data_IF_233766688150
#
_entry.id   IF_233766688150
#
_cell.length_a   1.000
_cell.length_b   1.000
_cell.length_c   1.000
_cell.angle_alpha   90.00
_cell.angle_beta   90.00
_cell.angle_gamma   90.00
#
_symmetry.space_group_name_H-M   'P 1'
#
loop_
_entity.id
_entity.type
_entity.pdbx_description
1 polymer ?
#
# COMPACT_ATOMS: atom_id res chain seq x y z
N UNK A 1 -4.24 3.44 7.85
CA UNK A 1 -4.58 3.03 6.51
C UNK A 1 -3.66 4.11 5.61
N UNK A 2 -3.83 3.50 4.53
CA UNK A 2 -3.85 4.36 3.14
C UNK A 2 -5.15 3.97 1.79
N UNK A 3 -5.62 2.86 2.43
CA UNK A 3 -6.97 2.23 1.74
C UNK A 3 -6.14 1.73 0.61
N UNK A 4 -7.07 1.13 -0.83
CA UNK A 4 -6.82 0.56 -1.76
C UNK A 4 -5.59 1.44 -2.37
N UNK A 5 -4.75 0.61 -3.04
CA UNK A 5 -4.27 1.60 -4.22
C UNK A 5 -4.45 0.58 -5.72
N UNK A 6 -3.90 1.29 -7.03
CA UNK A 6 -3.83 1.42 -8.05
C UNK A 6 -5.42 2.02 -9.05
N UNK A 7 -5.12 1.24 -10.12
CA UNK A 7 -6.67 2.39 -10.63
C UNK A 7 -8.20 2.77 -10.58
N UNK A 8 -8.44 1.64 -9.48
CA UNK A 8 -9.88 2.56 -8.49
C UNK A 8 -9.08 2.68 -7.23
N UNK A 9 -7.85 2.81 -6.94
CA UNK A 9 -7.40 3.10 -5.55
C UNK A 9 -7.60 4.56 -5.18
N UNK A 10 -7.14 4.95 -4.01
CA UNK A 10 -7.20 6.31 -3.52
C UNK A 10 -6.27 7.19 -4.12
N UNK A 11 -6.16 8.33 -4.64
CA UNK A 11 -5.05 9.31 -4.62
C UNK A 11 -3.65 9.71 -3.64
N UNK A 12 -4.30 9.03 -2.40
CA UNK A 12 -3.29 9.29 -1.25
C UNK A 12 -2.11 8.01 -1.33
N UNK A 13 -2.98 6.50 -1.66
CA UNK A 13 -2.05 5.52 -1.73
C UNK A 13 -1.46 5.67 -3.25
N UNK A 14 -2.22 6.15 -4.52
CA UNK A 14 -0.96 6.00 -5.36
C UNK A 14 0.37 6.83 -5.29
N UNK A 15 -0.18 8.26 -4.47
CA UNK A 15 0.55 8.85 -4.36
C UNK A 15 2.12 8.70 -3.55
N UNK A 16 1.44 7.65 -2.40
CA UNK A 16 2.10 7.32 -1.65
C UNK A 16 3.88 6.27 -2.49
N UNK A 17 2.74 5.50 -3.15
CA UNK A 17 3.80 4.78 -3.91
C UNK A 17 4.46 5.32 -4.95
N UNK A 18 3.88 6.19 -5.65
CA UNK A 18 4.77 7.21 -6.70
C UNK A 18 5.87 7.82 -6.06
N UNK A 19 5.94 8.31 -4.37
CA UNK A 19 7.04 9.06 -4.12
C UNK A 19 7.86 8.45 -3.05
N UNK A 20 7.72 7.07 -2.83
CA UNK A 20 8.45 6.27 -2.19
C UNK A 20 9.52 5.98 -2.36
N UNK A 21 10.71 6.02 -1.59
CA UNK A 21 11.98 6.13 -1.69
C UNK A 21 12.42 4.48 -1.27
N UNK A 22 11.15 3.52 -0.59
CA UNK A 22 11.78 2.45 -0.23
C UNK A 22 9.96 1.70 -0.61
N UNK A 23 9.92 0.28 -1.15
CA UNK A 23 8.43 -0.48 -1.63
C UNK A 23 8.53 -1.47 -0.76
N UNK A 24 7.57 -2.31 -0.03
CA UNK A 24 7.61 -3.08 0.76
C UNK A 24 6.38 -3.86 0.12
N UNK A 25 7.32 -4.91 -1.38
CA UNK A 25 6.21 -5.64 -1.32
C UNK A 25 5.70 -6.90 -1.07
N UNK A 26 4.48 -7.19 0.09
CA UNK A 26 4.52 -8.89 0.60
C UNK A 26 3.42 -9.01 -0.37
N UNK A 27 3.44 -10.08 -0.38
CA UNK A 27 2.81 -11.19 -0.88
C UNK A 27 1.67 -10.41 -2.36
N UNK A 28 2.71 -9.71 -3.40
CA UNK A 28 1.69 -9.29 -4.39
C UNK A 28 2.33 -9.36 -5.32
N UNK A 29 1.67 -9.64 -6.50
CA UNK A 29 2.33 -9.98 -8.08
C UNK A 29 1.96 -8.79 -8.91
N UNK A 30 2.42 -7.66 -8.60
CA UNK A 30 2.45 -6.07 -9.61
C UNK A 30 1.69 -6.42 -10.36
N UNK A 31 0.61 -6.72 -10.62
CA UNK A 31 -0.98 -6.90 -11.14
C UNK A 31 -1.05 -5.17 -11.94
N UNK A 32 -1.20 -5.61 -13.26
CA UNK A 32 -1.28 -3.84 -14.33
C UNK A 32 -2.79 -3.12 -13.72
N UNK A 33 -3.31 -3.64 -13.30
CA UNK A 33 -4.26 -3.12 -12.76
C UNK A 33 -4.11 -1.68 -11.02
N UNK A 34 -2.80 -2.73 -11.02
CA UNK A 34 -2.38 -1.60 -9.88
C UNK A 34 -0.79 -1.07 -10.36
N UNK A 35 0.10 -1.58 -11.20
CA UNK A 35 0.47 -1.01 -11.52
C UNK A 35 0.64 -0.22 -13.00
N UNK A 36 -0.24 0.15 -13.62
CA UNK A 36 -0.55 0.83 -15.36
C UNK A 36 0.73 1.01 -15.75
N UNK A 37 1.27 1.60 -16.05
CA UNK A 37 2.60 1.70 -16.89
C UNK A 37 3.49 1.23 -15.50
N UNK A 38 4.36 0.27 -16.01
CA UNK A 38 5.61 -0.50 -14.82
C UNK A 38 6.83 0.32 -15.02
N UNK A 39 7.36 1.14 -15.96
CA UNK A 39 8.59 2.35 -15.64
C UNK A 39 8.18 3.47 -14.73
N UNK A 40 6.55 3.54 -15.08
CA UNK A 40 6.48 4.88 -14.05
C UNK A 40 6.01 4.13 -12.55
N UNK A 41 5.51 3.20 -12.24
CA UNK A 41 5.25 2.70 -10.91
C UNK A 41 6.53 2.76 -10.25
N UNK A 42 6.68 3.40 -8.98
CA UNK A 42 7.18 3.31 -7.99
C UNK A 42 8.53 3.27 -8.60
N UNK A 43 8.93 4.13 -9.50
CA UNK A 43 10.08 4.66 -10.49
C UNK A 43 11.53 5.04 -9.45
N UNK A 44 11.10 5.59 -8.64
CA UNK A 44 12.19 6.15 -7.51
C UNK A 44 12.46 4.97 -5.99
N UNK A 45 11.70 4.34 -5.99
CA UNK A 45 12.24 3.22 -4.99
C UNK A 45 12.74 2.30 -4.91
N UNK A 46 13.60 1.43 -3.95
CA UNK A 46 13.59 0.21 -3.61
C UNK A 46 13.19 -0.44 -3.17
N UNK A 47 12.91 -2.17 -4.06
CA UNK A 47 12.02 -2.20 -4.00
C UNK A 47 12.32 -3.92 -3.12
N UNK A 48 11.76 -3.83 -1.96
CA UNK A 48 12.11 -5.37 -1.45
C UNK A 48 10.56 -6.52 -1.80
N UNK A 49 10.70 -6.97 -2.02
CA UNK A 49 9.15 -7.98 -2.66
C UNK A 49 9.64 -9.58 -2.24
N UNK A 50 8.60 -9.81 -1.20
CA UNK A 50 8.53 -11.53 -0.62
C UNK A 50 7.02 -11.81 -0.85
N UNK A 51 7.48 -13.14 -1.46
CA UNK A 51 6.21 -14.13 -2.10
C UNK A 51 6.86 -15.37 -1.93
N UNK A 52 6.05 -16.20 -1.87
CA UNK A 52 5.75 -17.47 -1.64
C UNK A 52 6.24 -18.18 -2.96
N UNK A 53 5.81 -17.91 -4.37
CA UNK A 53 5.72 -17.91 -5.46
C UNK A 53 7.20 -17.57 -6.26
N UNK A 54 8.11 -18.30 -6.43
CA UNK A 54 9.53 -17.73 -6.80
C UNK A 54 9.08 -17.05 -8.72
N UNK A 55 8.00 -17.67 -9.17
CA UNK A 55 7.74 -17.37 -10.61
C UNK A 55 7.23 -15.79 -10.75
N UNK A 56 6.52 -15.20 -9.38
CA UNK A 56 6.21 -14.14 -9.43
C UNK A 56 7.51 -13.23 -9.01
N UNK A 57 8.61 -13.88 -8.16
CA UNK A 57 9.37 -12.40 -7.85
C UNK A 57 10.35 -12.36 -9.65
N UNK A 58 10.20 -10.86 -9.75
CA UNK A 58 11.09 -10.20 -11.22
C UNK A 58 10.34 -10.76 -12.20
N UNK A 59 8.88 -10.93 -12.40
CA UNK A 59 8.09 -11.45 -13.00
C UNK A 59 7.57 -9.64 -14.20
N UNK A 60 6.87 -9.02 -13.29
CA UNK A 60 7.22 -7.58 -13.69
C UNK A 60 7.55 -6.50 -13.74
N UNK A 61 8.24 -7.07 -11.90
CA UNK A 61 9.26 -5.89 -11.82
C UNK A 61 10.21 -6.18 -11.14
N UNK A 62 11.47 -5.91 -11.42
CA UNK A 62 12.63 -6.01 -10.83
C UNK A 62 12.77 -5.83 -9.52
N UNK A 63 13.29 -6.75 -8.26
CA UNK A 63 13.03 -6.35 -6.82
C UNK A 63 14.70 -5.77 -6.64
N UNK A 64 15.12 -5.12 -5.85
CA UNK A 64 16.30 -4.98 -5.28
C UNK A 64 16.56 -5.88 -4.29
N UNK A 65 15.45 -6.19 -3.75
CA UNK A 65 16.10 -7.45 -2.27
C UNK A 65 14.67 -8.06 -2.55
N UNK A 66 15.09 -9.52 -2.34
CA UNK A 66 13.38 -10.71 -2.77
C UNK A 66 13.98 -11.82 -1.48
N UNK A 67 12.35 -12.01 -1.15
CA UNK A 67 12.61 -13.22 -0.46
C UNK A 67 11.48 -14.20 -1.13
N UNK A 68 11.64 -15.40 -1.22
CA UNK A 68 10.96 -16.53 -1.80
C UNK A 68 10.71 -16.87 -0.87
N UNK A 69 9.19 -17.55 -0.49
CA UNK A 69 9.22 -17.97 1.35
C UNK A 69 7.92 -17.57 1.72
N UNK A 70 7.28 -18.31 2.60
CA UNK A 70 5.92 -17.73 3.66
C UNK A 70 6.88 -16.34 3.99
N UNK A 71 5.27 -15.19 3.56
CA UNK A 71 5.70 -14.05 4.08
C UNK A 71 5.16 -13.61 5.97
N UNK A 72 4.23 -15.29 6.24
CA UNK A 72 4.09 -14.78 7.93
C UNK A 72 5.54 -15.23 8.45
N UNK A 73 6.68 -16.41 8.46
CA UNK A 73 7.41 -16.32 8.57
C UNK A 73 8.62 -15.68 8.73
N UNK A 74 8.31 -14.51 7.58
CA UNK A 74 9.91 -13.34 6.97
C UNK A 74 8.99 -12.38 8.24
N UNK A 75 7.89 -11.87 8.43
CA UNK A 75 7.46 -10.98 9.41
C UNK A 75 7.82 -11.09 10.42
N UNK A 76 7.41 -12.72 10.98
CA UNK A 76 7.90 -12.75 12.36
C UNK A 76 9.72 -12.85 12.29
N UNK A 77 10.75 -12.80 11.60
CA UNK A 77 11.88 -12.96 11.50
C UNK A 77 12.15 -11.04 11.64
N UNK A 78 11.66 -10.47 10.93
CA UNK A 78 11.29 -9.08 11.00
C UNK A 78 11.23 -8.51 11.99
N UNK A 79 10.11 -8.76 12.92
CA UNK A 79 9.71 -8.16 13.64
C UNK A 79 11.11 -8.84 15.23
N UNK A 80 11.07 -9.75 15.40
CA UNK A 80 12.44 -10.12 15.95
C UNK A 80 13.44 -9.23 16.17
N UNK A 81 13.92 -9.29 14.64
CA UNK A 81 15.24 -8.32 14.57
C UNK A 81 14.70 -6.87 15.05
N UNK A 82 13.57 -6.36 14.96
CA UNK A 82 13.66 -4.68 14.97
C UNK A 82 13.11 -4.69 16.57
N UNK A 83 12.88 -5.84 17.21
CA UNK A 83 12.63 -5.97 18.43
C UNK A 83 13.68 -5.54 19.62
N UNK A 84 14.84 -6.65 18.89
CA UNK A 84 16.39 -6.24 19.41
C UNK A 84 16.68 -5.14 19.13
N UNK A 85 16.40 -4.55 18.18
CA UNK A 85 17.15 -3.27 18.08
C UNK A 85 16.77 -1.96 18.40
N UNK A 86 14.64 -1.85 19.01
CA UNK A 86 14.21 -0.98 19.03
C UNK A 86 14.86 0.50 19.65
N UNK A 87 15.60 -0.03 20.37
CA UNK A 87 16.97 1.40 20.45
C UNK A 87 17.60 1.64 20.27
N UNK A 88 18.07 1.19 19.19
CA UNK A 88 19.41 1.54 18.09
C UNK A 88 18.91 2.08 16.82
N UNK A 89 17.70 1.75 16.47
CA UNK A 89 17.08 2.40 14.89
C UNK A 89 16.08 3.43 15.68
N UNK A 90 16.32 4.77 15.47
CA UNK A 90 15.73 6.46 15.27
C UNK A 90 14.92 5.76 14.09
N UNK A 91 13.89 5.03 14.30
CA UNK A 91 12.83 4.71 12.74
C UNK A 91 12.01 6.02 13.27
N UNK A 92 11.93 7.20 12.70
CA UNK A 92 11.01 8.32 12.60
C UNK A 92 10.47 8.48 11.16
N UNK A 93 9.18 8.39 10.84
CA UNK A 93 8.68 8.82 9.62
C UNK A 93 7.11 9.82 9.89
N UNK A 94 7.89 10.80 10.49
CA UNK A 94 6.67 11.75 11.20
C UNK A 94 6.53 12.48 9.94
N UNK A 95 7.42 13.26 9.49
CA UNK A 95 7.15 13.69 8.33
C UNK A 95 6.33 12.90 7.07
N UNK A 96 6.69 12.14 6.77
CA UNK A 96 6.33 11.63 5.82
C UNK A 96 5.41 10.86 6.05
N UNK A 97 4.80 10.47 7.20
CA UNK A 97 3.07 10.48 7.23
C UNK A 97 2.16 11.82 7.48
N UNK A 98 2.80 13.23 7.80
CA UNK A 98 2.29 14.02 7.84
C UNK A 98 1.86 14.58 6.16
N UNK A 99 3.10 14.40 5.51
CA UNK A 99 2.91 14.77 3.97
C UNK A 99 1.38 13.86 2.81
N UNK A 100 1.49 12.50 3.54
CA UNK A 100 0.67 11.90 3.37
C UNK A 100 -0.23 12.20 4.14
N UNK A 101 -0.93 12.77 5.32
CA UNK A 101 -2.40 13.20 5.82
C UNK A 101 -2.91 14.98 4.98
N UNK A 102 -1.87 14.81 4.31
CA UNK A 102 -2.39 16.49 3.89
C UNK A 102 -2.91 16.17 2.64
N UNK A 103 -2.38 15.17 2.10
CA UNK A 103 -3.02 14.15 0.91
C UNK A 103 -4.69 13.64 0.77
N UNK A 104 -4.47 12.94 1.89
CA UNK A 104 -5.96 12.54 2.63
C UNK A 104 -7.19 13.45 2.56
N UNK A 105 -6.38 14.51 3.18
CA UNK A 105 -7.56 15.43 3.72
C UNK A 105 -7.58 16.16 2.15
N UNK A 106 -6.72 16.15 1.44
CA UNK A 106 -6.76 17.27 0.05
C UNK A 106 -7.72 16.61 -0.91
N UNK A 107 -7.37 14.84 -1.11
CA UNK A 107 -8.15 14.48 -2.17
C UNK A 107 -9.03 13.07 -1.06
N UNK A 108 -9.81 13.28 -0.25
CA UNK A 108 -10.62 11.68 0.51
C UNK A 108 -10.77 10.96 -0.70
N UNK A 109 -11.67 10.45 -0.60
CA UNK A 109 -12.84 9.53 -1.51
C UNK A 109 -14.33 10.36 -0.94
N UNK A 110 -15.21 10.10 -2.17
CA UNK A 110 -16.23 11.53 -2.56
C UNK A 110 -16.79 10.61 -3.54
N UNK A 111 -18.33 11.17 -3.10
CA UNK A 111 -19.38 10.94 -4.02
C UNK A 111 -20.42 11.98 -4.18
N UNK A 112 -21.61 12.00 -4.83
CA UNK A 112 -22.36 13.02 -5.39
C UNK A 112 -23.46 12.30 -4.82
N UNK A 113 -24.15 12.96 -4.15
CA UNK A 113 -25.75 12.30 -3.45
C UNK A 113 -26.70 13.31 -4.56
N UNK A 114 -27.95 12.32 -5.06
CA UNK A 114 -28.65 12.91 -5.75
C UNK A 114 -30.62 12.69 -4.92
N UNK A 115 -30.88 13.64 -4.78
CA UNK A 115 -32.55 13.14 -3.78
C UNK A 115 -33.30 12.28 -4.21
N UNK A 116 -33.07 11.87 -5.30
CA UNK A 116 -34.39 10.73 -5.64
C UNK A 116 -33.75 9.78 -5.80
N UNK A 117 -32.50 9.19 -5.49
CA UNK A 117 -31.18 8.18 -5.99
C UNK A 117 -30.49 7.45 -4.82
N UNK A 118 -30.66 6.20 -4.51
CA UNK A 118 -29.70 5.89 -3.20
C UNK A 118 -28.19 5.71 -4.41
N UNK A 119 -27.62 6.00 -3.48
CA UNK A 119 -25.89 6.40 -4.19
C UNK A 119 -25.49 4.73 -3.53
N UNK A 120 -24.79 3.90 -4.36
CA UNK A 120 -24.35 2.95 -3.82
C UNK A 120 -22.80 3.14 -2.81
N UNK A 121 -22.37 3.99 -3.08
CA UNK A 121 -21.35 4.42 -2.08
C UNK A 121 -22.20 4.50 -0.58
N UNK A 122 -23.20 5.20 -0.47
CA UNK A 122 -24.23 5.82 0.89
C UNK A 122 -24.54 4.06 1.45
N UNK A 123 -25.08 3.33 0.37
CA UNK A 123 -25.65 2.09 1.09
C UNK A 123 -24.17 1.48 1.75
N UNK A 124 -23.19 1.31 1.16
CA UNK A 124 -22.01 0.62 1.14
C UNK A 124 -21.42 1.29 2.67
N UNK A 125 -21.37 2.09 2.61
CA UNK A 125 -21.08 3.03 3.88
C UNK A 125 -21.88 2.70 5.39
N UNK A 126 -22.96 2.85 5.26
CA UNK A 126 -24.41 2.69 6.07
C UNK A 126 -24.11 1.24 6.45
N UNK A 127 -23.55 0.44 5.31
CA UNK A 127 -23.68 -1.02 5.72
C UNK A 127 -22.16 -1.29 6.79
N UNK A 128 -21.22 -1.09 6.51
CA UNK A 128 -20.37 -0.54 7.20
C UNK A 128 -20.25 -0.30 8.98
N UNK A 129 -21.05 1.59 9.05
CA UNK A 129 -21.23 1.77 10.11
C UNK A 129 -22.57 0.74 11.20
N UNK A 130 -23.25 0.34 10.82
CA UNK A 130 -23.71 -0.96 11.23
C UNK A 130 -23.39 -1.98 11.33
N UNK A 131 -22.39 -2.57 10.67
CA UNK A 131 -21.97 -3.31 11.34
C UNK A 131 -20.44 -3.55 11.94
N UNK A 132 -20.05 -2.34 11.86
CA UNK A 132 -18.44 -1.54 12.45
C UNK A 132 -17.29 -2.50 11.60
N UNK A 133 -17.64 -2.87 10.56
CA UNK A 133 -16.90 -3.89 9.80
C UNK A 133 -16.93 -5.12 9.45
#
# INVERSE_FOLDING_TARGET
SLQMLGMHGTVHANYSVDKSDLLLAFGVRFDDRVTGKLEAFASRAKIVHIDIDSAEIGKNKQPHVSICGDLKLALQGLNSILEERIGKLNLDFSAWRQELNEQKEKFPLGYKTFEDAISPQYAIQVLDELTNG
#
